data_IF_663629041878
#
_entry.id   IF_663629041878
#
_cell.length_a   1.000
_cell.length_b   1.000
_cell.length_c   1.000
_cell.angle_alpha   90.00
_cell.angle_beta   90.00
_cell.angle_gamma   90.00
#
_symmetry.space_group_name_H-M   'P 1'
#
loop_
_entity.id
_entity.type
_entity.pdbx_description
1 polymer ?
#
# COMPACT_ATOMS: atom_id res chain seq x y z
N UNK A 1 2.52 18.49 5.37
CA UNK A 1 1.65 17.56 5.18
C UNK A 1 0.67 17.25 6.70
N UNK A 2 -0.30 16.99 7.05
CA UNK A 2 -0.85 16.54 8.06
C UNK A 2 -0.69 15.16 8.39
N UNK A 3 -0.18 15.25 9.80
CA UNK A 3 0.08 13.84 10.45
C UNK A 3 -0.77 12.88 10.43
N UNK A 4 -2.13 13.79 10.01
CA UNK A 4 -3.83 12.55 10.46
C UNK A 4 -3.40 11.73 8.52
N UNK A 5 -3.12 12.65 7.68
CA UNK A 5 -3.00 12.16 6.65
C UNK A 5 -1.81 10.63 6.17
N UNK A 6 -1.28 11.24 7.11
CA UNK A 6 0.24 9.81 7.17
C UNK A 6 -0.70 8.56 8.01
N UNK A 7 -1.40 9.44 8.48
CA UNK A 7 -2.08 7.94 9.64
C UNK A 7 -2.97 7.01 8.98
N UNK A 8 -4.01 7.83 7.96
CA UNK A 8 -4.98 7.35 6.72
C UNK A 8 -4.20 6.02 6.22
N UNK A 9 -3.27 7.06 5.31
CA UNK A 9 -2.33 6.45 4.27
C UNK A 9 -1.35 4.89 4.98
N UNK A 10 -1.22 5.15 6.23
CA UNK A 10 -0.21 3.84 6.98
C UNK A 10 -1.55 2.62 7.04
N UNK A 11 -2.83 3.13 7.55
CA UNK A 11 -3.46 2.43 7.71
C UNK A 11 -4.44 1.57 6.68
N UNK A 12 -4.40 2.23 5.86
CA UNK A 12 -4.46 1.61 4.67
C UNK A 12 -3.64 0.75 3.75
N UNK A 13 -2.41 1.24 3.93
CA UNK A 13 -1.17 0.49 3.31
C UNK A 13 -1.37 -0.72 4.17
N UNK A 14 -1.38 -0.61 5.41
CA UNK A 14 -1.43 -2.15 6.24
C UNK A 14 -2.53 -2.85 5.97
N UNK A 15 -3.41 -2.53 5.93
CA UNK A 15 -5.02 -3.31 5.08
C UNK A 15 -4.54 -4.09 4.07
N UNK A 16 -3.72 -3.42 2.81
CA UNK A 16 -3.77 -3.91 1.64
C UNK A 16 -2.76 -5.03 2.06
N UNK A 17 -1.61 -5.29 3.20
CA UNK A 17 -0.75 -6.14 3.47
C UNK A 17 -1.45 -7.66 3.82
N UNK A 18 -2.24 -7.38 4.83
CA UNK A 18 -3.38 -7.84 5.38
C UNK A 18 -4.52 -9.00 4.21
N UNK A 19 -4.76 -8.08 3.41
CA UNK A 19 -5.69 -8.22 2.40
C UNK A 19 -5.44 -8.04 1.09
N UNK A 20 -4.20 -8.60 0.23
CA UNK A 20 -3.57 -8.32 -0.80
C UNK A 20 -4.59 -7.93 -2.25
N UNK A 21 -5.34 -8.86 -1.74
CA UNK A 21 -6.60 -8.73 -3.12
C UNK A 21 -7.06 -7.52 -3.33
N UNK A 22 -7.29 -6.62 -2.36
CA UNK A 22 -8.13 -5.21 -2.61
C UNK A 22 -6.42 -4.25 -3.27
N UNK A 23 -5.21 -4.24 -2.50
CA UNK A 23 -4.04 -4.05 -3.14
C UNK A 23 -4.08 -4.40 -4.94
N UNK A 24 -4.25 -6.00 -5.23
CA UNK A 24 -4.71 -6.21 -6.58
C UNK A 24 -5.50 -5.62 -6.91
N UNK A 25 -7.02 -5.62 -6.98
CA UNK A 25 -8.14 -5.39 -7.21
C UNK A 25 -7.99 -3.44 -7.52
N UNK A 26 -6.96 -2.61 -6.66
CA UNK A 26 -7.22 -0.97 -7.29
C UNK A 26 -5.93 -1.08 -8.32
N UNK A 27 -4.90 -1.68 -8.60
CA UNK A 27 -3.77 -1.81 -9.16
C UNK A 27 -3.97 -2.52 -11.00
N UNK A 28 -4.84 -3.50 -10.40
CA UNK A 28 -4.87 -4.86 -12.00
C UNK A 28 -6.11 -5.38 -11.78
N UNK A 29 -6.70 -5.63 -10.82
CA UNK A 29 -8.39 -6.03 -10.90
C UNK A 29 -9.31 -5.21 -11.15
N UNK A 30 -9.43 -4.00 -11.87
CA UNK A 30 -10.08 -3.40 -12.18
C UNK A 30 -10.31 -3.32 -13.97
N UNK A 31 -8.94 -3.58 -14.43
CA UNK A 31 -8.68 -4.11 -15.94
C UNK A 31 -9.40 -5.65 -15.82
N UNK A 32 -8.83 -6.41 -15.39
CA UNK A 32 -9.22 -7.96 -15.34
C UNK A 32 -10.62 -8.29 -14.54
N UNK A 33 -11.98 -7.78 -14.89
CA UNK A 33 -12.97 -8.52 -14.51
C UNK A 33 -13.13 -9.94 -13.68
N UNK A 34 -12.38 -10.89 -14.52
CA UNK A 34 -12.95 -12.59 -14.39
C UNK A 34 -11.88 -12.94 -13.97
N UNK A 35 -10.49 -12.58 -14.38
CA UNK A 35 -9.28 -13.01 -13.25
C UNK A 35 -9.28 -12.91 -11.97
N UNK A 36 -8.96 -14.36 -11.31
CA UNK A 36 -8.71 -14.17 -10.18
C UNK A 36 -7.44 -13.71 -9.50
N UNK A 37 -6.48 -13.10 -8.98
CA UNK A 37 -5.29 -12.67 -8.58
C UNK A 37 -4.42 -14.43 -8.49
N UNK A 38 -3.25 -14.43 -8.99
CA UNK A 38 -2.82 -15.20 -8.58
C UNK A 38 -1.69 -15.11 -7.50
N UNK A 39 -1.35 -16.28 -6.77
CA UNK A 39 -0.34 -16.07 -5.69
C UNK A 39 0.66 -15.64 -5.70
N UNK A 40 1.53 -15.06 -6.99
CA UNK A 40 2.73 -13.73 -7.01
C UNK A 40 2.02 -12.58 -7.11
N UNK A 41 0.92 -12.05 -7.58
CA UNK A 41 0.34 -11.04 -7.87
C UNK A 41 -0.21 -10.55 -6.49
N UNK A 42 -0.77 -11.66 -5.79
CA UNK A 42 -0.83 -11.35 -4.30
C UNK A 42 0.26 -10.92 -3.31
N UNK A 43 1.68 -11.26 -3.47
CA UNK A 43 2.26 -11.73 -2.92
C UNK A 43 3.46 -10.17 -3.84
N UNK A 44 2.85 -9.60 -4.79
CA UNK A 44 3.47 -8.18 -5.11
C UNK A 44 3.06 -7.31 -4.68
N UNK A 45 2.06 -7.30 -4.62
CA UNK A 45 0.86 -6.79 -3.65
C UNK A 45 1.01 -6.13 -2.33
N UNK A 46 1.50 -7.07 -1.84
CA UNK A 46 2.14 -6.90 -0.26
C UNK A 46 3.68 -6.59 -0.20
N UNK A 47 4.33 -7.32 -0.75
CA UNK A 47 5.50 -6.31 -0.98
C UNK A 47 5.53 -4.98 -1.32
N UNK A 48 5.16 -4.89 -2.23
CA UNK A 48 4.78 -3.28 -3.00
C UNK A 48 4.02 -2.29 -1.53
N UNK A 49 3.31 -2.70 -1.16
CA UNK A 49 2.29 -1.75 -0.30
C UNK A 49 3.50 -1.67 1.03
N UNK A 50 4.50 -2.92 1.34
CA UNK A 50 5.84 -2.67 2.25
C UNK A 50 6.33 -1.71 2.17
N UNK A 51 6.80 -1.72 1.03
CA UNK A 51 8.10 -0.75 0.54
C UNK A 51 7.54 -0.12 0.40
N UNK A 52 5.93 1.10 0.34
CA UNK A 52 5.81 2.21 0.17
C UNK A 52 5.33 2.66 1.49
N UNK A 53 5.21 1.54 2.73
CA UNK A 53 4.90 2.03 3.78
C UNK A 53 6.42 2.93 4.47
N UNK A 54 7.93 1.29 3.86
CA UNK A 54 9.14 1.94 4.31
C UNK A 54 9.51 3.38 3.93
N UNK A 55 8.75 4.18 2.80
CA UNK A 55 9.57 4.53 2.16
C UNK A 55 8.60 5.88 2.59
N UNK A 56 7.09 5.76 3.09
CA UNK A 56 6.84 7.27 4.01
C UNK A 56 7.34 7.12 5.36
N UNK A 57 7.88 5.92 6.26
CA UNK A 57 8.15 6.39 7.41
C UNK A 57 9.58 6.92 7.18
N UNK A 58 10.29 6.20 6.79
CA UNK A 58 11.97 6.58 6.67
C UNK A 58 11.99 7.67 5.55
N UNK A 59 11.10 8.07 4.79
CA UNK A 59 11.74 9.10 4.02
C UNK A 59 10.70 10.29 4.07
N UNK A 60 9.54 10.18 4.26
CA UNK A 60 8.64 11.44 4.23
C UNK A 60 8.12 12.13 5.49
N UNK A 61 7.83 10.68 6.49
CA UNK A 61 8.06 11.19 8.44
C UNK A 61 8.95 12.50 9.04
N UNK A 62 10.42 11.53 8.65
CA UNK A 62 11.18 12.34 8.65
C UNK A 62 11.57 14.34 8.59
N UNK A 63 11.29 14.08 7.64
CA UNK A 63 11.24 15.48 6.68
C UNK A 63 10.25 16.49 6.94
N UNK A 64 8.73 15.62 7.05
CA UNK A 64 7.51 16.59 7.50
C UNK A 64 7.71 16.51 9.05
N UNK A 65 8.75 15.98 9.70
CA UNK A 65 9.16 16.92 11.28
C UNK A 65 10.48 17.39 11.54
N UNK A 66 11.11 17.58 9.98
CA UNK A 66 12.00 18.67 10.14
C UNK A 66 11.85 20.20 10.16
N UNK A 67 10.73 20.18 9.23
CA UNK A 67 10.04 21.53 9.24
C UNK A 67 9.29 21.87 9.95
#
# INVERSE_FOLDING_TARGET
MGIALVLSVTIGLFAIILRPKIGWFILEGWRYKSFEPNGEELLLSRVSAAIILCVIWFVFVPFASIV
#
